data_IF_474589084257
#
_entry.id   IF_474589084257
#
_cell.length_a   1.000
_cell.length_b   1.000
_cell.length_c   1.000
_cell.angle_alpha   90.00
_cell.angle_beta   90.00
_cell.angle_gamma   90.00
#
_symmetry.space_group_name_H-M   'P 1'
#
loop_
_entity.id
_entity.type
_entity.pdbx_description
1 polymer ?
#
# COMPACT_ATOMS: atom_id res chain seq x y z
N UNK A 1 -15.08 -6.00 -5.96
CA UNK A 1 -14.24 -4.95 -5.95
C UNK A 1 -13.87 -4.29 -4.64
N UNK A 2 -12.39 -3.57 -4.76
CA UNK A 2 -12.07 -2.83 -3.54
C UNK A 2 -13.43 -1.53 -3.36
N UNK A 3 -14.08 -1.30 -3.90
CA UNK A 3 -15.37 -0.09 -3.37
C UNK A 3 -16.50 -1.45 -2.76
N UNK A 4 -16.25 -2.49 -3.06
CA UNK A 4 -17.35 -3.47 -1.66
C UNK A 4 -16.83 -4.02 -0.20
N UNK A 5 -15.39 -3.52 -0.79
CA UNK A 5 -14.40 -4.30 0.52
C UNK A 5 -14.46 -2.77 1.42
N UNK A 6 -14.34 -1.66 0.91
CA UNK A 6 -14.35 -0.25 1.74
C UNK A 6 -15.87 -0.37 2.63
N UNK A 7 -16.71 -1.15 2.17
CA UNK A 7 -18.08 -0.99 3.28
C UNK A 7 -18.29 -2.27 3.82
N UNK A 8 -17.03 -3.13 3.85
CA UNK A 8 -17.16 -4.03 4.84
C UNK A 8 -16.20 -4.01 5.87
N UNK A 9 -15.49 -5.00 6.41
CA UNK A 9 -14.57 -5.60 6.95
C UNK A 9 -13.23 -4.81 7.40
N UNK A 10 -12.97 -4.32 5.64
CA UNK A 10 -12.07 -3.87 5.57
C UNK A 10 -12.02 -2.24 5.29
N UNK A 11 -12.75 -1.82 5.49
CA UNK A 11 -13.01 -0.43 5.89
C UNK A 11 -11.46 0.43 6.08
N UNK A 12 -11.52 0.73 4.90
CA UNK A 12 -10.37 1.63 5.75
C UNK A 12 -9.88 3.06 4.62
N UNK A 13 -8.89 3.95 5.07
CA UNK A 13 -8.02 4.88 4.12
C UNK A 13 -7.55 4.08 3.46
N UNK A 14 -6.42 3.27 2.80
CA UNK A 14 -5.61 2.17 2.32
C UNK A 14 -6.48 1.68 1.20
N UNK A 15 -7.74 0.87 1.68
CA UNK A 15 -8.21 0.46 0.81
C UNK A 15 -9.30 1.33 0.20
N UNK A 16 -9.80 2.41 0.42
CA UNK A 16 -10.61 4.18 -0.56
C UNK A 16 -9.57 4.47 -1.21
N UNK A 17 -8.32 4.88 -1.19
CA UNK A 17 -7.54 5.25 -2.28
C UNK A 17 -7.07 4.05 -3.13
N UNK A 18 -6.77 2.61 -3.01
CA UNK A 18 -6.75 1.65 -3.63
C UNK A 18 -7.97 2.15 -4.97
N UNK A 19 -9.28 1.73 -3.78
CA UNK A 19 -10.34 1.65 -4.85
C UNK A 19 -10.19 3.16 -6.27
N UNK A 20 -9.90 3.90 -5.42
CA UNK A 20 -9.58 5.50 -6.57
C UNK A 20 -7.79 5.25 -7.52
N UNK A 21 -7.49 4.75 -7.10
CA UNK A 21 -6.68 4.56 -7.46
C UNK A 21 -6.89 4.01 -8.90
N UNK A 22 -7.10 2.17 -8.89
CA UNK A 22 -7.83 1.81 -9.57
C UNK A 22 -8.48 2.26 -10.82
N UNK A 23 -9.42 2.96 -10.43
CA UNK A 23 -10.35 4.01 -11.32
C UNK A 23 -9.72 5.26 -12.46
N UNK A 24 -8.73 5.44 -11.72
CA UNK A 24 -7.67 7.02 -12.33
C UNK A 24 -7.60 6.83 -13.59
N UNK A 25 -7.73 7.37 -14.52
CA UNK A 25 -7.78 7.72 -15.75
C UNK A 25 -6.71 8.99 -16.18
N UNK A 26 -6.26 8.57 -17.61
CA UNK A 26 -5.57 9.99 -17.79
C UNK A 26 -5.59 9.53 -19.66
N UNK A 27 -6.35 10.31 -20.64
CA UNK A 27 -5.55 10.09 -22.00
C UNK A 27 -6.18 8.80 -22.05
N UNK A 28 -7.33 8.14 -21.67
CA UNK A 28 -8.38 6.69 -21.72
C UNK A 28 -7.54 5.83 -21.50
N UNK A 29 -6.32 5.88 -21.15
CA UNK A 29 -5.46 4.86 -20.18
C UNK A 29 -5.53 4.59 -18.55
N UNK A 30 -5.77 3.35 -18.17
CA UNK A 30 -5.11 3.61 -16.61
C UNK A 30 -3.71 3.96 -16.05
N UNK A 31 -3.75 5.01 -15.14
CA UNK A 31 -2.80 5.64 -14.70
C UNK A 31 -1.71 4.92 -13.96
N UNK A 32 -2.35 3.87 -13.57
CA UNK A 32 -1.58 2.44 -12.77
C UNK A 32 -0.89 1.53 -13.38
N UNK A 33 -1.20 1.75 -15.07
CA UNK A 33 -0.25 0.82 -15.73
C UNK A 33 0.91 1.82 -16.58
N UNK A 34 0.82 2.95 -16.31
CA UNK A 34 1.95 3.83 -16.44
C UNK A 34 2.88 4.16 -15.80
N UNK A 35 2.79 4.01 -14.54
CA UNK A 35 3.93 3.54 -13.12
C UNK A 35 4.77 2.80 -13.54
N UNK A 36 6.15 3.06 -13.16
CA UNK A 36 7.22 1.75 -12.86
C UNK A 36 6.77 1.40 -11.63
N UNK A 37 7.10 0.18 -11.77
CA UNK A 37 7.01 -0.95 -10.84
C UNK A 37 8.18 -0.40 -10.14
N UNK A 38 8.55 0.38 -8.92
CA UNK A 38 9.59 0.36 -7.89
C UNK A 38 9.63 1.36 -6.70
N UNK A 39 9.25 1.02 -5.83
CA UNK A 39 8.67 1.34 -4.87
C UNK A 39 10.02 1.93 -4.16
N UNK A 40 9.65 3.72 -4.00
CA UNK A 40 10.42 4.11 -2.82
C UNK A 40 10.56 4.05 -1.81
N UNK A 41 11.38 3.92 -0.24
CA UNK A 41 11.26 3.88 0.85
C UNK A 41 12.29 5.30 1.75
N UNK A 42 12.11 5.55 2.49
CA UNK A 42 12.50 6.86 3.32
C UNK A 42 13.37 6.37 4.59
N UNK A 43 13.12 5.31 5.16
CA UNK A 43 13.79 4.00 6.13
C UNK A 43 13.31 4.22 7.44
N UNK A 44 12.12 4.75 7.53
CA UNK A 44 11.36 4.41 8.67
C UNK A 44 10.45 2.69 8.96
N UNK A 45 10.30 2.44 7.48
CA UNK A 45 10.30 0.63 7.43
C UNK A 45 10.99 -0.06 8.01
N UNK A 46 12.30 0.15 7.34
CA UNK A 46 13.84 -0.18 7.75
C UNK A 46 14.23 -0.48 9.36
N UNK A 47 14.08 0.80 10.04
CA UNK A 47 14.22 1.05 11.08
C UNK A 47 13.57 0.37 12.24
N UNK A 48 12.20 0.13 11.37
CA UNK A 48 10.89 -0.93 12.41
C UNK A 48 11.55 -2.32 12.57
N UNK A 49 11.90 -2.38 10.83
CA UNK A 49 12.99 -3.92 10.99
C UNK A 49 14.04 -4.44 11.42
N UNK A 50 14.82 -3.23 11.90
CA UNK A 50 16.14 -3.23 12.67
C UNK A 50 15.94 -3.50 14.47
N UNK A 51 15.11 -2.42 14.99
CA UNK A 51 14.13 -2.36 15.88
C UNK A 51 13.66 -3.53 16.17
N UNK A 52 13.24 -4.22 15.63
CA UNK A 52 12.41 -5.84 15.79
C UNK A 52 13.63 -6.94 16.26
N UNK A 53 14.78 -7.03 15.22
CA UNK A 53 15.86 -7.91 15.38
C UNK A 53 17.24 -7.42 16.93
N UNK A 54 16.74 -5.87 17.44
CA UNK A 54 17.77 -5.98 18.55
C UNK A 54 16.72 -6.03 19.66
N UNK A 55 16.08 -5.85 19.44
CA UNK A 55 14.79 -6.51 20.67
C UNK A 55 14.35 -7.72 20.64
N UNK A 56 14.81 -9.07 19.66
CA UNK A 56 14.38 -10.17 19.37
C UNK A 56 13.14 -10.41 19.16
N UNK A 57 12.45 -9.53 18.81
CA UNK A 57 10.50 -10.07 19.05
C UNK A 57 10.27 -9.81 17.34
N UNK A 58 9.58 -11.14 16.85
CA UNK A 58 9.49 -11.58 15.42
C UNK A 58 8.47 -10.42 14.96
N UNK A 59 8.93 -9.66 13.87
CA UNK A 59 8.05 -9.34 13.12
C UNK A 59 8.29 -9.45 11.61
N UNK A 60 7.72 -10.60 11.44
CA UNK A 60 7.83 -10.81 9.78
C UNK A 60 7.43 -10.28 8.23
N UNK A 61 6.24 -9.33 8.99
CA UNK A 61 4.93 -8.97 7.53
C UNK A 61 5.48 -7.55 7.33
N UNK A 62 6.28 -6.85 7.95
CA UNK A 62 6.80 -5.60 7.97
C UNK A 62 7.93 -4.64 7.41
#
# INVERSE_FOLDING_TARGET
>A
TFEEWNKGKLDSFLIQITAEILRYKENGKHVLDLIRDSAGQKGTGKWTGIAALEYGVPVTLI
#
